data_IF_924282150581
#
_entry.id   IF_924282150581
#
_cell.length_a   1.000
_cell.length_b   1.000
_cell.length_c   1.000
_cell.angle_alpha   90.00
_cell.angle_beta   90.00
_cell.angle_gamma   90.00
#
_symmetry.space_group_name_H-M   'P 1'
#
loop_
_entity.id
_entity.type
_entity.pdbx_description
1 polymer ?
#
# COMPACT_ATOMS: atom_id res chain seq x y z
N UNK A 1 15.93 34.40 21.28
CA UNK A 1 15.55 33.63 20.33
C UNK A 1 16.20 32.07 20.60
N UNK A 2 17.49 31.93 21.22
CA UNK A 2 17.62 30.45 21.37
C UNK A 2 16.79 29.68 22.10
N UNK A 3 16.03 30.20 23.37
CA UNK A 3 15.21 29.66 23.78
C UNK A 3 14.05 28.75 22.76
N UNK A 4 13.74 29.64 22.00
CA UNK A 4 12.60 29.32 20.63
C UNK A 4 13.19 28.22 19.97
N UNK A 5 15.13 27.97 19.62
CA UNK A 5 15.54 27.17 18.84
C UNK A 5 15.78 25.53 19.64
N UNK A 6 16.00 25.70 20.75
CA UNK A 6 16.18 24.63 21.73
C UNK A 6 14.79 24.31 22.04
N UNK A 7 13.49 24.86 22.07
CA UNK A 7 12.13 24.21 22.22
C UNK A 7 11.56 23.41 20.99
N UNK A 8 12.04 24.09 19.80
CA UNK A 8 12.02 23.79 18.06
C UNK A 8 12.59 22.16 17.67
N UNK A 9 14.25 22.39 18.47
CA UNK A 9 14.86 21.24 18.39
C UNK A 9 14.51 19.75 19.24
N UNK A 10 13.63 20.30 20.42
CA UNK A 10 13.27 19.27 20.98
C UNK A 10 12.02 18.49 21.18
N UNK A 11 10.95 19.70 20.49
CA UNK A 11 9.89 19.28 19.59
C UNK A 11 10.38 18.34 18.25
N UNK A 12 11.65 18.44 17.71
CA UNK A 12 12.05 17.61 16.36
C UNK A 12 12.39 16.20 16.73
N UNK A 13 13.16 16.49 17.60
CA UNK A 13 13.75 15.18 18.62
C UNK A 13 12.49 14.31 19.30
N UNK A 14 11.65 14.54 19.18
CA UNK A 14 10.50 14.38 19.67
C UNK A 14 9.22 13.72 18.73
N UNK A 15 9.36 14.23 17.78
CA UNK A 15 8.63 13.84 16.77
C UNK A 15 9.25 12.44 15.68
N UNK A 16 10.63 12.64 15.63
CA UNK A 16 11.59 11.63 15.13
C UNK A 16 12.04 12.75 13.43
N UNK A 17 12.72 12.38 13.16
CA UNK A 17 13.07 13.36 11.72
C UNK A 17 13.45 11.93 10.70
N UNK A 18 13.66 11.75 9.77
CA UNK A 18 13.83 10.53 8.82
C UNK A 18 15.84 11.15 8.61
N UNK A 19 16.92 9.81 8.93
CA UNK A 19 18.00 9.96 8.94
C UNK A 19 18.41 10.77 7.39
N UNK A 20 17.86 10.16 6.17
CA UNK A 20 18.25 10.30 4.95
C UNK A 20 16.68 10.62 4.19
N UNK A 21 16.99 11.35 3.10
CA UNK A 21 15.70 11.76 1.66
C UNK A 21 16.03 10.04 1.11
N UNK A 22 16.47 9.77 0.93
CA UNK A 22 16.64 8.18 0.27
C UNK A 22 15.41 7.45 1.08
N UNK A 23 15.80 7.32 2.48
CA UNK A 23 14.80 6.59 2.98
C UNK A 23 13.33 7.40 3.33
N UNK A 24 13.02 8.18 2.89
CA UNK A 24 11.61 8.66 2.84
C UNK A 24 11.16 8.44 1.61
N UNK A 25 12.02 8.51 0.38
CA UNK A 25 11.54 8.33 -0.90
C UNK A 25 11.34 6.72 -1.31
N UNK A 26 12.06 5.79 -0.26
CA UNK A 26 12.04 4.54 0.05
C UNK A 26 10.70 3.73 0.40
N UNK A 27 10.15 4.44 1.76
CA UNK A 27 9.21 4.16 2.64
C UNK A 27 7.39 4.73 1.66
N UNK A 28 8.21 5.95 0.57
CA UNK A 28 6.70 6.14 0.11
C UNK A 28 6.47 5.19 -1.60
N UNK A 29 7.76 5.41 -1.97
CA UNK A 29 7.83 4.15 -3.09
C UNK A 29 6.96 2.55 -2.69
N UNK A 30 7.38 2.25 -1.23
CA UNK A 30 7.14 1.28 -0.52
C UNK A 30 5.42 1.19 -0.69
N UNK A 31 4.83 2.30 0.08
CA UNK A 31 3.50 2.50 0.12
C UNK A 31 2.53 2.91 -1.15
N UNK A 32 2.86 3.16 -2.67
CA UNK A 32 2.54 3.15 -3.58
C UNK A 32 2.21 2.00 -4.11
N UNK A 33 3.60 1.29 -4.16
CA UNK A 33 3.64 -0.13 -5.20
C UNK A 33 3.06 -1.15 -3.83
N UNK A 34 2.02 -1.66 -4.13
CA UNK A 34 1.23 -2.72 -3.40
C UNK A 34 1.17 -3.68 -4.26
N UNK A 35 0.32 -4.94 -3.83
CA UNK A 35 0.04 -6.06 -4.32
C UNK A 35 -1.62 -6.02 -5.32
N UNK A 36 -1.96 -4.60 -5.21
CA UNK A 36 -3.04 -4.68 -6.14
C UNK A 36 -2.26 -4.22 -7.47
N UNK A 37 -1.62 -3.45 -7.38
CA UNK A 37 -0.96 -3.00 -8.77
C UNK A 37 -0.28 -4.30 -9.14
N UNK A 38 -0.24 -5.56 -8.42
CA UNK A 38 -0.18 -7.08 -9.08
C UNK A 38 -0.76 -7.29 -9.95
N UNK A 39 -2.03 -7.82 -9.36
CA UNK A 39 -3.16 -8.98 -10.28
C UNK A 39 -4.26 -7.65 -10.51
N UNK A 40 -4.47 -6.93 -9.97
CA UNK A 40 -6.07 -6.01 -10.22
C UNK A 40 -5.70 -4.97 -11.32
N UNK A 41 -4.59 -4.11 -11.58
CA UNK A 41 -3.88 -3.49 -12.30
C UNK A 41 -4.03 -4.62 -13.79
N UNK A 42 -3.63 -5.53 -14.22
CA UNK A 42 -3.46 -6.32 -15.60
C UNK A 42 -4.56 -7.34 -15.59
N UNK A 43 -5.51 -7.40 -14.87
CA UNK A 43 -7.12 -8.18 -14.53
C UNK A 43 -7.82 -6.57 -15.28
N UNK A 44 -7.82 -5.70 -14.94
CA UNK A 44 -8.99 -4.14 -15.44
C UNK A 44 -8.27 -3.90 -16.69
N UNK A 45 -6.54 -3.86 -16.82
CA UNK A 45 -6.33 -3.74 -18.55
C UNK A 45 -6.63 -4.88 -19.38
N UNK A 46 -6.93 -5.80 -18.87
CA UNK A 46 -7.31 -6.87 -19.66
C UNK A 46 -8.87 -6.99 -20.19
N UNK A 47 -9.71 -6.54 -19.13
CA UNK A 47 -10.99 -6.04 -19.34
C UNK A 47 -11.00 -5.16 -20.49
N UNK A 48 -10.63 -4.31 -19.87
CA UNK A 48 -11.06 -3.09 -20.88
C UNK A 48 -10.30 -1.95 -21.87
N UNK A 49 -9.96 -3.25 -22.53
CA UNK A 49 -9.31 -3.29 -24.01
C UNK A 49 -7.86 -3.21 -23.64
N UNK A 50 -7.06 -3.94 -23.10
CA UNK A 50 -5.87 -4.23 -23.28
C UNK A 50 -5.04 -2.93 -22.70
N UNK A 51 -3.92 -2.46 -23.99
CA UNK A 51 -2.73 -1.89 -24.21
C UNK A 51 -4.16 -0.08 -24.17
N UNK A 52 -5.42 0.08 -24.74
CA UNK A 52 -5.67 1.14 -24.73
C UNK A 52 -6.47 1.48 -23.53
N UNK A 53 -6.38 0.72 -22.49
CA UNK A 53 -6.98 1.15 -21.25
C UNK A 53 -5.66 2.10 -20.44
N UNK A 54 -4.23 2.12 -20.99
CA UNK A 54 -3.38 2.40 -20.52
C UNK A 54 -3.22 4.16 -20.58
N UNK A 55 -3.60 4.37 -21.64
CA UNK A 55 -4.30 6.46 -22.03
C UNK A 55 -4.79 6.63 -21.17
N UNK A 56 -6.05 6.35 -20.87
CA UNK A 56 -7.17 7.17 -19.42
C UNK A 56 -6.18 7.26 -18.97
N UNK A 57 -5.75 5.96 -18.30
CA UNK A 57 -4.86 5.65 -17.14
C UNK A 57 -3.70 6.61 -16.43
N UNK A 58 -2.90 6.73 -17.45
CA UNK A 58 -1.74 7.54 -17.77
C UNK A 58 -2.65 9.13 -17.73
N UNK A 59 -3.41 9.49 -18.11
CA UNK A 59 -4.14 10.67 -18.44
C UNK A 59 -4.70 11.08 -17.10
N UNK A 60 -5.41 10.57 -15.92
CA UNK A 60 -5.89 10.40 -14.83
C UNK A 60 -4.54 10.30 -13.36
N UNK A 61 -3.54 9.30 -13.87
CA UNK A 61 -2.75 10.16 -12.80
C UNK A 61 -1.90 11.32 -12.95
N UNK A 62 -1.37 11.55 -13.87
CA UNK A 62 -0.82 13.06 -14.22
C UNK A 62 -1.90 13.96 -14.11
N UNK A 63 -3.09 13.76 -14.21
CA UNK A 63 -3.84 15.20 -13.81
C UNK A 63 -4.42 15.16 -12.49
N UNK A 64 -4.79 14.08 -11.81
CA UNK A 64 -5.21 13.61 -10.96
C UNK A 64 -4.50 13.32 -9.79
N UNK A 65 -3.09 11.68 -10.45
CA UNK A 65 -3.07 11.17 -9.39
C UNK A 65 -1.78 12.10 -8.88
N UNK A 66 -1.00 12.71 -9.44
CA UNK A 66 0.20 13.56 -8.85
C UNK A 66 -0.35 14.78 -8.39
N UNK A 67 -1.47 15.84 -8.80
CA UNK A 67 -1.40 16.77 -8.27
C UNK A 67 -2.05 16.58 -6.57
N UNK A 68 -2.48 15.43 -6.45
CA UNK A 68 -3.35 14.64 -4.94
C UNK A 68 -2.04 14.63 -4.20
N UNK A 69 -0.98 13.41 -4.99
CA UNK A 69 0.37 13.17 -4.13
C UNK A 69 0.84 14.56 -4.08
N UNK A 70 1.55 15.67 -4.46
CA UNK A 70 2.12 16.53 -4.38
C UNK A 70 0.99 17.28 -3.00
N UNK A 71 -0.20 17.46 -2.77
CA UNK A 71 -0.68 18.33 -2.25
C UNK A 71 -1.13 17.18 -0.94
N UNK A 72 -0.86 16.11 -0.90
CA UNK A 72 -0.89 15.26 0.58
C UNK A 72 0.45 15.61 0.94
N UNK A 73 1.47 15.58 0.21
CA UNK A 73 2.61 15.41 1.02
C UNK A 73 2.84 16.78 1.19
N UNK A 74 2.69 18.22 0.24
CA UNK A 74 3.15 20.01 1.23
C UNK A 74 2.20 19.68 2.58
N UNK A 75 0.99 19.17 2.60
CA UNK A 75 -0.15 19.54 3.86
C UNK A 75 0.29 18.64 5.01
N UNK A 76 1.10 17.67 4.78
CA UNK A 76 1.88 16.48 5.93
C UNK A 76 3.07 17.42 6.55
N UNK A 77 3.75 18.01 5.25
CA UNK A 77 5.03 19.08 5.70
C UNK A 77 4.69 20.12 6.54
N UNK A 78 3.37 20.91 5.70
CA UNK A 78 3.03 21.92 6.40
C UNK A 78 2.43 22.17 7.84
N UNK A 79 1.34 20.94 7.61
CA UNK A 79 0.85 20.74 9.49
C UNK A 79 1.70 20.10 10.18
N UNK A 80 2.76 18.99 9.54
CA UNK A 80 3.63 18.85 10.79
C UNK A 80 3.09 17.74 12.04
N UNK A 81 1.89 17.47 11.36
CA UNK A 81 1.04 16.53 12.38
C UNK A 81 0.57 15.52 11.62
N UNK A 82 -0.17 14.25 12.46
CA UNK A 82 -1.03 13.11 12.05
C UNK A 82 -1.91 13.43 11.18
N UNK A 83 -2.23 12.63 10.23
CA UNK A 83 -3.80 12.91 9.47
C UNK A 83 -4.80 13.39 10.13
N UNK A 84 -5.68 13.13 11.28
CA UNK A 84 -6.50 13.34 11.67
C UNK A 84 -6.36 14.69 12.26
N UNK A 85 -5.23 15.26 13.15
CA UNK A 85 -4.77 16.13 13.66
C UNK A 85 -4.72 17.45 12.81
N UNK A 86 -4.01 17.39 11.65
CA UNK A 86 -3.51 18.11 10.55
C UNK A 86 -5.35 18.98 9.68
N UNK A 87 -6.01 17.81 9.26
CA UNK A 87 -7.62 18.38 9.08
C UNK A 87 -8.17 18.70 9.86
N UNK A 88 -7.77 19.04 11.39
CA UNK A 88 -8.49 19.85 12.53
C UNK A 88 -7.67 21.51 12.66
N UNK A 89 -6.62 21.05 12.37
CA UNK A 89 -6.02 22.40 12.14
C UNK A 89 -6.46 23.74 11.07
N UNK A 90 -6.80 23.16 9.86
CA UNK A 90 -6.31 23.66 8.33
C UNK A 90 -8.02 23.84 8.55
N UNK A 91 -9.04 22.36 8.35
CA UNK A 91 -10.69 23.10 8.67
C UNK A 91 -11.46 21.90 9.55
N UNK A 92 -11.77 22.81 10.46
CA UNK A 92 -12.51 21.97 11.75
C UNK A 92 -13.79 20.97 10.94
N UNK A 93 -14.49 21.48 9.95
CA UNK A 93 -15.45 20.90 9.34
C UNK A 93 -14.88 19.72 8.29
N UNK A 94 -14.02 20.02 8.09
CA UNK A 94 -13.10 18.56 7.25
C UNK A 94 -13.03 17.29 8.17
N UNK A 95 -12.98 17.55 9.03
CA UNK A 95 -12.58 16.35 10.03
C UNK A 95 -13.11 15.19 10.36
N UNK A 96 -13.90 14.75 8.91
CA UNK A 96 -14.52 13.29 8.44
C UNK A 96 -13.58 13.25 7.89
N UNK A 97 -12.52 13.75 7.31
CA UNK A 97 -11.91 12.83 5.75
C UNK A 97 -10.78 12.66 7.13
N UNK A 98 -10.46 12.97 7.95
CA UNK A 98 -9.63 11.88 8.94
C UNK A 98 -9.89 11.06 9.05
N UNK A 99 -10.91 10.61 10.00
CA UNK A 99 -11.50 9.54 10.20
C UNK A 99 -12.56 8.50 9.03
N UNK A 100 -12.35 9.01 7.98
CA UNK A 100 -12.77 8.42 6.79
C UNK A 100 -11.39 7.37 6.70
N UNK A 101 -9.92 7.96 6.10
CA UNK A 101 -9.07 8.10 6.01
C UNK A 101 -8.62 6.70 7.03
N UNK A 102 -8.79 7.03 8.61
CA UNK A 102 -8.29 5.51 9.23
C UNK A 102 -9.36 4.16 9.22
N UNK A 103 -10.85 4.42 8.45
CA UNK A 103 -11.70 3.30 8.18
C UNK A 103 -10.65 2.61 7.21
N UNK A 104 -10.40 3.50 6.22
CA UNK A 104 -9.61 2.52 4.98
C UNK A 104 -8.73 2.36 5.68
N UNK A 105 -8.00 2.48 6.14
CA UNK A 105 -6.67 1.96 6.73
C UNK A 105 -6.40 0.80 7.87
N UNK A 106 -8.20 0.81 8.47
CA UNK A 106 -8.39 -0.23 9.16
C UNK A 106 -8.92 -1.84 8.30
N UNK A 107 -9.60 -0.75 7.28
CA UNK A 107 -9.52 -2.18 6.36
C UNK A 107 -8.37 -3.09 5.48
N UNK A 108 -7.23 -1.92 5.63
CA UNK A 108 -6.10 -1.84 4.33
C UNK A 108 -5.65 -3.28 5.55
N UNK A 109 -5.91 -3.74 6.90
CA UNK A 109 -5.31 -4.51 8.05
C UNK A 109 -5.59 -5.76 7.02
N UNK A 110 -6.70 -6.25 6.49
CA UNK A 110 -7.54 -7.41 6.18
C UNK A 110 -6.42 -8.08 4.76
N UNK A 111 -5.56 -6.73 4.05
CA UNK A 111 -5.02 -7.22 3.56
C UNK A 111 -3.08 -8.16 3.75
N UNK A 112 -3.33 -7.90 5.16
CA UNK A 112 -1.96 -8.67 6.06
C UNK A 112 -2.46 -10.07 5.52
N UNK A 113 -3.54 -10.71 5.77
CA UNK A 113 -3.95 -12.30 5.79
C UNK A 113 -3.20 -12.84 4.39
N UNK A 114 -3.44 -11.81 3.29
CA UNK A 114 -2.91 -11.95 1.90
C UNK A 114 -1.59 -12.62 2.01
N UNK A 115 -0.63 -11.12 2.47
CA UNK A 115 0.78 -11.25 2.69
C UNK A 115 1.31 -12.58 3.29
N UNK A 116 0.52 -13.08 4.52
CA UNK A 116 0.71 -14.33 5.25
C UNK A 116 0.21 -15.33 4.11
N UNK A 117 -0.45 -15.27 3.21
CA UNK A 117 -0.41 -16.68 2.11
C UNK A 117 0.66 -16.25 1.49
N UNK A 118 0.95 -15.38 0.49
CA UNK A 118 2.23 -15.33 -0.05
C UNK A 118 3.54 -15.64 1.11
N UNK A 119 3.86 -15.13 1.83
CA UNK A 119 5.00 -15.82 2.49
C UNK A 119 4.72 -17.57 3.18
N UNK A 120 3.70 -17.91 3.45
CA UNK A 120 3.17 -19.50 3.08
C UNK A 120 3.78 -20.07 1.79
N UNK A 121 3.32 -19.58 0.67
CA UNK A 121 3.67 -20.11 -0.91
C UNK A 121 5.15 -20.47 -0.89
N UNK A 122 5.69 -18.69 -0.46
CA UNK A 122 6.85 -19.24 -0.27
C UNK A 122 8.25 -19.47 0.07
N UNK A 123 7.45 -20.13 1.44
CA UNK A 123 7.98 -20.73 2.31
C UNK A 123 8.35 -22.53 1.66
N UNK A 124 7.24 -23.04 1.50
CA UNK A 124 7.07 -24.35 0.72
C UNK A 124 7.33 -24.02 -0.88
N UNK A 125 8.03 -23.03 -1.49
CA UNK A 125 8.78 -23.06 -2.96
C UNK A 125 9.94 -23.31 -2.89
N UNK A 126 10.62 -23.30 -1.87
CA UNK A 126 12.00 -23.94 -1.20
C UNK A 126 12.39 -25.64 -1.03
N UNK A 127 11.01 -26.07 -1.53
CA UNK A 127 10.82 -27.94 -1.78
C UNK A 127 11.35 -28.13 -2.92
N UNK A 128 11.97 -29.54 -3.36
CA UNK A 128 12.26 -29.83 -4.37
C UNK A 128 11.57 -30.38 -5.14
N UNK A 129 9.97 -30.62 -4.40
CA UNK A 129 8.86 -30.56 -4.97
C UNK A 129 8.00 -29.58 -5.00
N UNK A 130 7.63 -29.20 -5.92
CA UNK A 130 6.21 -28.07 -5.22
C UNK A 130 4.75 -29.13 -4.69
N UNK A 131 4.42 -28.44 -3.85
CA UNK A 131 3.05 -29.33 -3.10
C UNK A 131 1.54 -29.31 -4.17
N UNK A 132 2.01 -28.01 -5.05
CA UNK A 132 0.62 -27.79 -6.00
C UNK A 132 1.02 -28.47 -7.21
N UNK A 133 2.17 -29.56 -7.13
CA UNK A 133 2.42 -29.73 -9.23
C UNK A 133 1.77 -31.50 -8.98
N UNK A 134 1.88 -31.81 -7.56
CA UNK A 134 1.13 -33.18 -7.69
C UNK A 134 -0.40 -33.01 -6.64
N UNK A 135 -1.29 -34.24 -7.33
CA UNK A 135 -2.50 -34.68 -6.07
C UNK A 135 -2.40 -35.30 -5.20
N UNK A 136 -0.49 -36.21 -4.82
CA UNK A 136 -0.74 -37.33 -3.88
C UNK A 136 -0.33 -36.34 -2.15
N UNK A 137 -1.34 -35.56 -2.22
CA UNK A 137 -1.20 -34.75 -0.77
C UNK A 137 -2.75 -35.44 0.07
N UNK A 138 -2.51 -35.17 1.35
CA UNK A 138 -3.44 -35.31 2.44
C UNK A 138 -4.63 -34.47 2.53
N UNK A 139 -4.51 -33.63 1.51
CA UNK A 139 -5.76 -32.57 1.99
C UNK A 139 -6.29 -32.55 0.14
N UNK A 140 -6.17 -33.18 -0.42
CA UNK A 140 -6.46 -33.76 -1.87
C UNK A 140 -7.78 -34.62 -1.77
N UNK A 141 -8.93 -34.04 -2.17
CA UNK A 141 -10.17 -34.97 -2.63
C UNK A 141 -10.06 -35.59 -3.35
N UNK A 142 -11.05 -36.86 -3.81
CA UNK A 142 -10.67 -38.36 -4.81
C UNK A 142 -11.05 -37.35 -6.56
N UNK A 143 -11.66 -36.61 -6.29
CA UNK A 143 -11.95 -35.95 -7.80
C UNK A 143 -10.82 -35.56 -8.95
N UNK A 144 -9.45 -35.35 -8.53
CA UNK A 144 -8.29 -35.72 -8.89
C UNK A 144 -7.29 -36.72 -9.07
N UNK A 145 -7.62 -37.78 -8.72
CA UNK A 145 -6.90 -39.24 -8.63
C UNK A 145 -7.83 -39.75 -10.18
N UNK A 146 -8.63 -39.54 -10.55
CA UNK A 146 -9.57 -39.97 -11.81
C UNK A 146 -9.31 -39.55 -13.04
N UNK A 147 -8.50 -38.24 -13.35
CA UNK A 147 -7.74 -37.48 -14.27
C UNK A 147 -5.93 -37.60 -14.85
N UNK A 148 -5.48 -38.75 -13.94
CA UNK A 148 -4.36 -38.78 -14.35
C UNK A 148 -4.03 -40.16 -14.96
N UNK A 149 -5.15 -41.40 -14.76
CA UNK A 149 -5.57 -42.64 -15.33
C UNK A 149 -5.63 -42.91 -16.09
N UNK A 150 -6.00 -41.90 -17.67
CA UNK A 150 -6.44 -42.05 -19.14
C UNK A 150 -4.78 -41.36 -19.72
#
# INVERSE_FOLDING_TARGET
>A
MERREAERQSRAAARGQWASKTEYILVVAGNVVGLGNVWRFPYLCYRYGGGAFLIPYLLLVVVFGIPLFLLETSLGQFAQEGFITCWRKICPLAQGIGYGYLMIKLYDFCYVIVQAWALFYLVFSFRSELPWVTCNNSWNTGEHLITMAE
#
